data_IF_402503149825
#
_entry.id   IF_402503149825
#
_cell.length_a   1.000
_cell.length_b   1.000
_cell.length_c   1.000
_cell.angle_alpha   90.00
_cell.angle_beta   90.00
_cell.angle_gamma   90.00
#
_symmetry.space_group_name_H-M   'P 1'
#
loop_
_entity.id
_entity.type
_entity.pdbx_description
1 polymer ?
#
# COMPACT_ATOMS: atom_id res chain seq x y z
N UNK A 1 -13.74 -19.63 30.16
CA UNK A 1 -12.43 -18.05 29.54
C UNK A 1 -11.52 -18.04 29.35
N UNK A 2 -9.96 -18.31 30.21
CA UNK A 2 -9.05 -18.69 29.59
C UNK A 2 -8.40 -19.18 28.28
N UNK A 3 -9.61 -20.20 27.65
CA UNK A 3 -9.67 -20.60 26.36
C UNK A 3 -9.91 -19.54 25.33
N UNK A 4 -11.07 -18.81 25.83
CA UNK A 4 -10.81 -17.56 24.99
C UNK A 4 -9.87 -16.71 24.59
N UNK A 5 -8.99 -16.12 26.03
CA UNK A 5 -8.09 -15.29 26.06
C UNK A 5 -7.01 -15.69 25.18
N UNK A 6 -6.79 -17.00 25.57
CA UNK A 6 -5.54 -18.03 24.70
C UNK A 6 -5.38 -17.69 23.33
N UNK A 7 -6.74 -17.63 22.61
CA UNK A 7 -7.12 -17.60 21.10
C UNK A 7 -6.94 -16.01 20.94
N UNK A 8 -7.73 -15.07 21.65
CA UNK A 8 -7.31 -14.18 21.42
C UNK A 8 -5.84 -13.03 21.32
N UNK A 9 -4.69 -14.04 22.30
CA UNK A 9 -3.33 -13.28 22.00
C UNK A 9 -3.15 -14.05 21.17
N UNK A 10 -3.18 -15.41 20.96
CA UNK A 10 -2.66 -16.11 19.21
C UNK A 10 -2.97 -15.35 18.29
N UNK A 11 -4.19 -14.79 18.11
CA UNK A 11 -4.22 -14.30 16.89
C UNK A 11 -3.93 -12.93 16.37
N UNK A 12 -3.45 -12.11 17.14
CA UNK A 12 -2.97 -10.59 17.69
C UNK A 12 -1.55 -10.59 17.90
N UNK A 13 -1.11 -11.78 18.14
CA UNK A 13 0.76 -11.62 17.88
C UNK A 13 1.26 -10.26 17.09
N UNK A 14 0.85 -10.68 15.49
CA UNK A 14 1.73 -9.70 14.91
C UNK A 14 1.19 -8.21 15.02
N UNK A 15 0.07 -7.85 15.57
CA UNK A 15 -0.53 -6.45 16.00
C UNK A 15 0.67 -5.91 17.06
N UNK A 16 0.36 -7.26 18.53
CA UNK A 16 1.31 -6.44 19.27
C UNK A 16 2.50 -6.39 19.63
N UNK A 17 3.32 -7.17 18.21
CA UNK A 17 4.64 -7.06 17.89
C UNK A 17 4.82 -5.07 17.60
N UNK A 18 3.96 -5.43 16.74
CA UNK A 18 3.86 -3.84 15.41
C UNK A 18 3.50 -2.81 17.30
N UNK A 19 2.48 -2.64 17.61
CA UNK A 19 2.49 -1.88 19.12
C UNK A 19 3.57 -1.66 20.11
N UNK A 20 4.31 -2.95 20.57
CA UNK A 20 5.63 -2.90 21.06
C UNK A 20 6.89 -1.88 20.46
N UNK A 21 6.80 -2.35 19.18
CA UNK A 21 7.88 -2.00 18.10
C UNK A 21 7.62 -0.04 18.18
N UNK A 22 5.99 -0.08 18.10
CA UNK A 22 6.25 2.02 17.59
C UNK A 22 6.70 2.43 19.27
N UNK A 23 5.78 1.85 19.76
CA UNK A 23 6.63 2.35 21.60
C UNK A 23 8.05 2.46 21.87
N UNK A 24 8.60 1.36 21.67
CA UNK A 24 9.86 1.26 21.88
C UNK A 24 10.76 2.69 21.17
N UNK A 25 10.20 2.75 19.44
CA UNK A 25 10.19 3.92 18.84
C UNK A 25 10.28 5.15 19.58
N UNK A 26 9.00 5.08 20.39
CA UNK A 26 9.05 6.63 20.75
C UNK A 26 9.41 7.30 21.79
N UNK A 27 9.58 6.11 23.01
CA UNK A 27 10.50 5.82 23.77
C UNK A 27 11.81 6.49 23.78
N UNK A 28 12.46 5.80 22.58
CA UNK A 28 13.85 5.72 22.21
C UNK A 28 13.80 7.38 21.64
N UNK A 29 13.07 7.89 20.77
CA UNK A 29 13.13 9.10 20.09
C UNK A 29 12.84 10.40 21.16
N UNK A 30 12.08 9.81 21.99
CA UNK A 30 11.67 10.78 23.53
C UNK A 30 13.17 11.00 24.45
N UNK A 31 13.79 10.07 24.39
CA UNK A 31 15.06 9.75 25.50
C UNK A 31 16.20 10.65 24.63
N UNK A 32 16.05 10.47 23.59
CA UNK A 32 17.33 11.37 22.57
C UNK A 32 16.34 12.25 22.31
N UNK A 33 15.48 13.20 21.77
CA UNK A 33 15.06 14.53 21.97
C UNK A 33 15.77 15.43 23.10
N UNK A 34 15.19 14.52 24.65
CA UNK A 34 15.31 15.09 26.02
C UNK A 34 17.12 15.48 26.02
N UNK A 35 17.94 14.38 25.65
CA UNK A 35 19.11 14.33 25.69
C UNK A 35 19.63 15.48 24.97
N UNK A 36 19.18 15.83 23.15
CA UNK A 36 19.58 16.47 22.73
C UNK A 36 19.04 18.30 23.35
N UNK A 37 18.44 17.99 24.49
CA UNK A 37 17.77 19.57 24.62
C UNK A 37 16.92 20.29 23.95
N UNK A 38 16.26 19.38 23.16
CA UNK A 38 14.96 19.83 21.66
C UNK A 38 14.24 20.65 23.05
N UNK A 39 13.26 22.04 22.45
CA UNK A 39 12.67 22.71 23.18
C UNK A 39 11.43 21.60 23.58
N UNK A 40 10.80 21.33 22.23
CA UNK A 40 9.54 20.31 23.32
C UNK A 40 9.54 18.79 22.40
N UNK A 41 9.99 17.61 23.31
CA UNK A 41 11.05 16.99 23.24
C UNK A 41 9.28 15.93 22.60
N UNK A 42 8.71 16.00 22.65
CA UNK A 42 7.33 14.93 23.14
C UNK A 42 6.21 14.72 21.35
N UNK A 43 7.08 16.37 20.61
CA UNK A 43 6.88 15.95 19.09
C UNK A 43 7.24 15.17 18.67
N UNK A 44 8.91 14.35 19.08
CA UNK A 44 9.38 13.79 18.12
C UNK A 44 9.11 12.17 18.77
N UNK A 45 8.66 11.52 19.74
CA UNK A 45 7.63 10.65 20.35
C UNK A 45 6.29 10.58 19.52
N UNK A 46 5.86 11.87 19.40
CA UNK A 46 4.18 11.56 18.76
C UNK A 46 4.67 11.25 17.11
N UNK A 47 6.18 12.24 16.85
CA UNK A 47 6.45 12.00 15.00
C UNK A 47 6.49 10.34 14.79
N UNK A 48 7.25 9.29 15.70
CA UNK A 48 7.39 8.21 15.91
C UNK A 48 6.49 7.41 15.83
N UNK A 49 5.61 7.68 16.50
CA UNK A 49 3.97 6.63 16.52
C UNK A 49 3.30 7.28 15.07
N UNK A 50 3.43 8.35 14.97
CA UNK A 50 2.47 8.64 13.60
C UNK A 50 3.30 7.88 12.37
N UNK A 51 4.65 7.85 12.10
CA UNK A 51 5.15 7.45 10.76
C UNK A 51 5.51 6.61 11.02
N UNK A 52 5.03 5.03 11.58
CA UNK A 52 4.82 3.97 12.14
C UNK A 52 3.58 3.43 10.96
N UNK A 53 4.48 1.93 9.99
CA UNK A 53 4.13 1.81 8.83
C UNK A 53 4.06 0.38 8.95
N UNK A 54 3.61 -0.24 8.54
CA UNK A 54 4.05 -1.87 8.80
C UNK A 54 5.19 -2.09 7.41
N UNK A 55 5.24 -1.06 6.52
CA UNK A 55 7.13 -1.70 6.22
C UNK A 55 7.64 -0.45 6.13
N UNK A 56 8.93 -0.07 5.88
CA UNK A 56 10.14 0.71 5.45
C UNK A 56 9.87 1.47 4.82
N UNK A 57 9.32 0.69 3.31
CA UNK A 57 8.93 1.76 2.37
C UNK A 57 7.74 2.64 2.31
N UNK A 58 6.65 2.22 3.01
CA UNK A 58 5.43 3.60 3.67
C UNK A 58 6.04 4.43 4.99
N UNK A 59 6.66 3.88 5.92
CA UNK A 59 7.27 4.68 6.67
C UNK A 59 7.88 5.63 5.87
N UNK A 60 8.97 5.23 5.36
CA UNK A 60 9.81 6.31 4.46
C UNK A 60 9.16 7.42 3.96
N UNK A 61 7.97 6.98 3.02
CA UNK A 61 7.21 7.72 1.91
C UNK A 61 6.37 8.76 3.15
N UNK A 62 5.94 7.95 4.19
CA UNK A 62 4.62 9.14 5.17
C UNK A 62 6.31 10.01 5.96
N UNK A 63 7.19 9.57 6.21
CA UNK A 63 8.34 10.43 6.96
C UNK A 63 8.89 11.64 6.38
N UNK A 64 8.94 11.02 4.81
CA UNK A 64 9.01 12.33 3.89
C UNK A 64 8.21 13.47 3.65
N UNK A 65 6.64 13.03 3.66
CA UNK A 65 5.86 14.10 3.44
C UNK A 65 5.33 14.72 4.35
N UNK A 66 5.64 14.10 5.76
CA UNK A 66 5.78 15.04 7.15
C UNK A 66 6.54 15.76 7.26
N UNK A 67 7.92 15.40 7.10
CA UNK A 67 9.05 16.69 6.61
C UNK A 67 9.31 17.01 6.01
N UNK A 68 8.71 17.56 5.30
CA UNK A 68 8.24 18.46 3.59
C UNK A 68 6.95 19.58 4.80
N UNK A 69 6.22 18.74 4.81
CA UNK A 69 4.60 19.31 4.97
C UNK A 69 5.23 20.53 6.31
N UNK A 70 6.18 20.18 7.23
CA UNK A 70 6.71 20.79 8.77
C UNK A 70 7.36 21.45 8.15
N UNK A 71 8.75 21.06 7.69
CA UNK A 71 9.59 22.47 7.07
C UNK A 71 8.58 23.27 6.41
N UNK A 72 7.91 23.81 5.38
CA UNK A 72 7.19 24.35 4.71
C UNK A 72 6.27 25.18 5.68
N UNK A 73 5.08 24.39 6.56
CA UNK A 73 4.74 24.77 7.45
C UNK A 73 5.73 25.95 8.54
N UNK A 74 6.75 25.21 9.19
CA UNK A 74 7.57 26.14 10.21
C UNK A 74 8.28 27.32 9.17
N UNK A 75 8.25 27.28 8.24
CA UNK A 75 8.88 28.53 7.41
C UNK A 75 7.61 29.72 7.29
N UNK A 76 6.46 29.18 6.60
CA UNK A 76 5.43 29.81 6.69
C UNK A 76 5.24 30.20 7.97
N UNK A 77 4.74 29.87 9.25
CA UNK A 77 4.84 30.06 10.67
C UNK A 77 5.39 31.46 11.05
N UNK A 78 6.77 31.00 11.01
CA UNK A 78 7.91 32.07 11.20
C UNK A 78 7.81 33.30 10.26
N UNK A 79 7.91 33.33 9.01
CA UNK A 79 7.50 34.23 7.69
C UNK A 79 6.23 35.10 8.54
N UNK A 80 5.08 34.43 8.67
CA UNK A 80 3.68 35.59 9.24
C UNK A 80 4.14 35.79 10.30
N UNK A 81 4.45 35.87 11.33
CA UNK A 81 4.77 36.40 12.73
C UNK A 81 6.31 37.45 12.65
N UNK A 82 6.88 37.30 11.69
CA UNK A 82 8.44 38.23 11.49
C UNK A 82 7.19 39.55 10.59
N UNK A 83 6.81 39.38 9.90
CA UNK A 83 5.77 40.36 9.00
C UNK A 83 4.53 41.32 9.71
N UNK A 84 3.84 40.27 10.45
CA UNK A 84 2.31 40.41 11.08
C UNK A 84 2.76 40.54 12.38
N UNK A 85 2.37 41.98 12.97
CA UNK A 85 2.55 42.21 14.66
C UNK A 85 0.94 42.18 15.14
N UNK A 86 0.09 42.34 14.17
CA UNK A 86 -1.34 42.72 14.78
C UNK A 86 -2.14 41.19 14.69
N UNK A 87 -2.98 41.00 15.65
CA UNK A 87 -3.22 39.63 16.05
C UNK A 87 -4.38 39.18 15.40
N UNK A 88 -5.32 40.45 14.52
CA UNK A 88 -6.21 40.29 13.31
C UNK A 88 -5.43 39.91 11.99
N UNK A 89 -4.94 40.66 11.71
CA UNK A 89 -4.34 40.53 10.43
C UNK A 89 -3.35 38.73 10.61
N UNK A 90 -2.87 38.76 11.58
CA UNK A 90 -2.54 37.38 11.63
C UNK A 90 -3.36 36.40 11.80
N UNK A 91 -4.48 36.37 12.29
CA UNK A 91 -5.57 35.28 12.28
C UNK A 91 -6.30 35.43 10.60
N UNK A 92 -6.45 36.24 9.97
CA UNK A 92 -6.84 36.47 8.57
C UNK A 92 -5.58 35.62 7.64
N UNK A 93 -4.28 36.02 8.04
CA UNK A 93 -3.16 35.16 6.94
C UNK A 93 -3.31 33.49 7.13
N UNK A 94 -3.21 33.47 8.72
CA UNK A 94 -3.47 32.22 8.79
C UNK A 94 -4.63 31.03 8.38
N UNK A 95 -5.57 32.14 8.19
CA UNK A 95 -7.30 31.61 7.45
C UNK A 95 -6.68 31.15 5.74
N UNK A 96 -6.09 32.51 5.26
CA UNK A 96 -5.80 32.31 3.96
C UNK A 96 -4.87 31.00 3.74
N UNK A 97 -4.01 31.29 4.78
CA UNK A 97 -2.66 29.88 4.38
C UNK A 97 -3.41 28.69 4.65
N UNK A 98 -4.00 28.04 5.40
CA UNK A 98 -4.64 27.04 5.69
C UNK A 98 -5.92 26.73 4.73
N UNK A 99 -6.35 27.62 4.27
CA UNK A 99 -7.29 27.41 3.22
C UNK A 99 -6.93 27.12 1.81
N UNK A 100 -5.60 27.75 1.32
CA UNK A 100 -4.71 27.60 0.19
C UNK A 100 -3.84 26.29 0.56
N UNK A 101 -3.28 25.94 2.05
CA UNK A 101 -3.34 24.12 2.45
C UNK A 101 -4.56 23.19 1.98
N UNK A 102 -5.39 23.53 2.31
CA UNK A 102 -6.97 22.87 1.71
C UNK A 102 -7.21 22.58 0.72
N UNK A 103 -7.16 23.70 -0.35
CA UNK A 103 -7.02 23.57 -1.46
C UNK A 103 -6.28 22.57 -2.49
N UNK A 104 -4.91 22.63 -2.20
CA UNK A 104 -3.63 22.23 -2.41
C UNK A 104 -3.80 20.70 -1.88
N UNK A 105 -4.06 20.57 -0.47
CA UNK A 105 -4.81 19.17 -0.36
C UNK A 105 -5.56 18.40 -1.03
N UNK A 106 -6.43 18.59 -1.43
CA UNK A 106 -7.53 18.32 -2.55
C UNK A 106 -7.57 18.14 -3.81
N UNK A 107 -5.90 18.88 -4.44
CA UNK A 107 -5.61 18.30 -5.82
C UNK A 107 -4.49 17.28 -5.80
N UNK A 108 -3.97 17.01 -4.32
CA UNK A 108 -3.11 15.91 -3.43
C UNK A 108 -3.90 14.36 -3.72
N UNK A 109 -2.96 13.83 -3.78
CA UNK A 109 -3.70 12.02 -3.67
C UNK A 109 -2.93 11.75 -2.88
N UNK A 110 -2.84 10.67 -2.04
CA UNK A 110 -2.22 9.78 -1.35
C UNK A 110 -1.74 10.45 -0.32
N UNK A 111 -0.03 9.97 -0.25
CA UNK A 111 0.60 10.74 1.14
C UNK A 111 1.11 12.15 0.61
N UNK A 112 0.80 12.35 -0.55
CA UNK A 112 1.29 13.85 -0.98
C UNK A 112 0.02 14.82 0.04
N UNK A 113 -0.76 14.72 -0.21
CA UNK A 113 -2.15 15.71 0.47
C UNK A 113 -1.98 15.69 1.72
N UNK A 114 -1.33 14.68 2.76
CA UNK A 114 -0.80 14.47 4.09
C UNK A 114 0.32 15.72 4.33
N UNK A 115 1.00 16.12 3.20
CA UNK A 115 2.06 17.30 3.56
C UNK A 115 1.26 18.19 3.45
N UNK A 116 0.47 18.36 2.53
CA UNK A 116 -0.57 19.78 2.99
C UNK A 116 -1.17 20.26 4.08
N UNK A 117 -1.85 19.07 4.97
CA UNK A 117 -2.07 18.46 6.05
C UNK A 117 -1.20 19.29 6.71
N UNK A 118 0.39 18.98 6.91
CA UNK A 118 0.90 18.77 8.13
C UNK A 118 1.69 20.17 7.87
N UNK A 119 1.23 21.12 6.46
CA UNK A 119 2.04 22.32 6.36
C UNK A 119 0.67 23.34 6.95
N UNK A 120 -0.46 23.10 6.99
CA UNK A 120 -1.07 24.28 7.24
C UNK A 120 -1.12 23.91 8.85
N UNK A 121 -0.77 22.65 9.52
CA UNK A 121 -1.04 22.50 10.92
C UNK A 121 0.00 23.00 11.61
N UNK A 122 1.15 22.50 10.80
CA UNK A 122 2.17 23.07 12.13
C UNK A 122 2.36 24.85 11.64
N UNK A 123 1.99 25.14 10.64
CA UNK A 123 1.83 26.72 10.69
C UNK A 123 1.22 27.09 11.31
N UNK A 124 0.16 26.98 11.93
CA UNK A 124 -0.66 27.10 13.06
C UNK A 124 -0.46 27.17 13.95
N UNK A 125 0.47 25.79 14.24
CA UNK A 125 1.24 25.96 15.69
C UNK A 125 1.96 26.79 16.08
N UNK A 126 3.14 27.09 15.54
CA UNK A 126 3.83 27.89 15.42
C UNK A 126 3.19 29.68 15.26
N UNK A 127 2.79 29.76 14.61
CA UNK A 127 1.70 30.77 14.80
C UNK A 127 1.23 31.10 16.24
N UNK A 128 0.36 30.51 16.58
CA UNK A 128 0.11 30.49 18.07
C UNK A 128 1.26 30.32 19.25
N UNK A 129 1.96 29.25 18.89
CA UNK A 129 3.22 29.35 20.35
C UNK A 129 4.25 30.26 20.24
N UNK A 130 4.76 30.76 19.05
CA UNK A 130 5.57 31.77 18.66
C UNK A 130 4.71 33.07 18.82
N UNK A 131 3.21 33.51 18.85
CA UNK A 131 2.93 34.67 19.13
C UNK A 131 2.99 34.93 20.78
N UNK A 132 2.29 34.14 21.98
CA UNK A 132 2.92 33.90 23.00
C UNK A 132 4.38 34.18 23.16
N UNK A 133 5.33 33.74 22.73
CA UNK A 133 6.85 33.27 23.51
C UNK A 133 7.79 33.98 22.62
N UNK A 134 7.70 35.20 22.15
CA UNK A 134 8.56 36.16 20.85
C UNK A 134 9.97 35.63 20.56
N UNK A 135 10.55 35.75 22.14
CA UNK A 135 11.62 34.94 22.15
C UNK A 135 11.99 33.87 21.89
N UNK A 136 11.45 32.46 22.03
CA UNK A 136 11.86 31.41 21.56
C UNK A 136 11.40 30.99 20.35
N UNK A 137 10.95 31.95 19.57
CA UNK A 137 9.89 31.75 18.53
C UNK A 137 11.37 30.41 17.43
N UNK A 138 12.21 31.34 16.96
CA UNK A 138 12.81 30.25 16.13
C UNK A 138 13.46 28.86 16.68
N UNK A 139 13.53 28.89 18.05
CA UNK A 139 13.68 27.68 19.17
C UNK A 139 12.71 27.03 18.80
N UNK A 140 11.38 27.35 19.39
CA UNK A 140 10.04 26.56 18.17
C UNK A 140 9.87 26.23 17.31
N UNK A 141 10.45 26.73 16.27
CA UNK A 141 10.13 26.83 14.28
C UNK A 141 10.85 25.58 14.36
N UNK A 142 12.67 25.80 14.74
CA UNK A 142 13.67 24.37 14.36
C UNK A 142 13.07 23.59 15.11
N UNK A 143 13.55 23.82 16.51
CA UNK A 143 12.78 23.09 16.98
C UNK A 143 12.07 21.53 16.82
N UNK A 144 11.07 22.03 16.13
CA UNK A 144 9.69 20.88 15.58
C UNK A 144 10.52 20.76 14.48
N UNK A 145 10.95 21.16 13.63
CA UNK A 145 11.73 20.45 12.41
C UNK A 145 12.81 19.51 12.98
N UNK A 146 13.68 19.69 13.75
CA UNK A 146 14.40 18.88 14.80
C UNK A 146 14.18 17.81 15.63
N UNK A 147 12.74 17.79 16.39
CA UNK A 147 11.79 16.53 16.30
C UNK A 147 11.38 15.47 15.83
N UNK A 148 10.76 15.95 14.50
CA UNK A 148 10.49 15.52 13.63
C UNK A 148 11.12 14.60 12.64
N UNK A 149 12.77 15.48 12.62
CA UNK A 149 13.58 14.01 12.08
C UNK A 149 13.80 13.14 13.16
N UNK A 150 14.40 13.77 14.12
CA UNK A 150 14.60 12.74 15.40
C UNK A 150 13.62 11.35 15.32
N UNK A 151 12.13 11.80 15.52
CA UNK A 151 11.26 10.85 15.23
C UNK A 151 11.43 9.81 14.35
N UNK A 152 11.72 10.55 13.36
CA UNK A 152 11.27 9.84 12.14
C UNK A 152 13.06 9.08 12.41
N UNK A 153 14.07 9.19 12.17
CA UNK A 153 15.71 8.66 12.58
C UNK A 153 15.33 7.36 13.48
N UNK A 154 14.40 8.05 14.49
CA UNK A 154 14.41 6.22 16.03
C UNK A 154 13.36 5.66 15.50
N UNK A 155 12.21 5.90 14.48
CA UNK A 155 11.07 5.37 14.02
C UNK A 155 11.93 4.29 12.96
N UNK A 156 12.64 4.91 12.05
CA UNK A 156 13.42 3.96 10.76
C UNK A 156 14.17 2.97 11.38
N UNK A 157 15.11 3.62 12.31
CA UNK A 157 16.11 2.89 13.10
C UNK A 157 15.58 1.62 13.88
N UNK A 158 14.44 1.90 14.68
CA UNK A 158 13.41 0.46 15.53
C UNK A 158 12.56 -0.40 14.32
N UNK A 159 12.41 0.02 13.00
CA UNK A 159 11.88 -0.60 11.74
C UNK A 159 12.59 -0.97 11.14
N UNK A 160 13.37 -0.74 11.11
CA UNK A 160 14.86 -1.54 10.85
C UNK A 160 15.19 -2.79 11.94
N UNK A 161 15.23 -2.61 12.62
CA UNK A 161 15.60 -3.76 13.17
C UNK A 161 14.92 -4.81 13.70
N UNK A 162 14.01 -4.31 13.28
CA UNK A 162 12.67 -5.79 14.04
C UNK A 162 12.24 -6.08 12.92
N UNK A 163 12.12 -4.82 11.60
CA UNK A 163 10.99 -5.90 10.19
C UNK A 163 11.84 -6.55 9.48
N UNK A 164 12.18 -7.92 8.85
CA UNK A 164 12.68 -8.54 7.64
C UNK A 164 12.92 -7.34 6.45
N UNK A 165 13.68 -7.37 5.73
CA UNK A 165 13.40 -6.80 4.91
C UNK A 165 13.55 -8.38 3.39
N UNK A 166 11.81 -7.76 3.57
CA UNK A 166 11.08 -8.60 2.82
C UNK A 166 11.85 -8.89 1.37
N UNK A 167 12.39 -9.27 0.87
CA UNK A 167 12.57 -9.67 -0.59
C UNK A 167 11.88 -9.33 -1.22
N UNK A 168 12.10 -8.16 -2.69
CA UNK A 168 11.04 -8.56 -3.73
C UNK A 168 11.58 -9.76 -4.86
N UNK A 169 12.42 -10.63 -4.29
CA UNK A 169 12.41 -11.52 -4.85
C UNK A 169 12.00 -12.45 -4.31
N UNK A 170 11.74 -12.99 -3.24
CA UNK A 170 11.23 -13.41 -2.27
C UNK A 170 9.55 -13.31 -2.55
N UNK A 171 8.91 -12.25 -2.43
CA UNK A 171 7.29 -11.97 -3.03
C UNK A 171 7.38 -12.82 -4.62
N UNK A 172 8.11 -12.29 -5.46
CA UNK A 172 7.72 -13.08 -6.69
C UNK A 172 7.69 -14.03 -6.87
N UNK A 173 8.90 -15.04 -5.80
CA UNK A 173 8.77 -16.18 -5.92
C UNK A 173 7.89 -17.19 -5.36
N UNK A 174 7.17 -16.47 -4.37
CA UNK A 174 6.24 -16.85 -3.17
C UNK A 174 4.60 -16.23 -4.54
N UNK A 175 4.69 -15.43 -5.33
CA UNK A 175 3.19 -15.18 -6.53
C UNK A 175 3.44 -16.29 -7.37
N UNK A 176 5.13 -16.64 -7.65
CA UNK A 176 4.97 -17.48 -9.00
C UNK A 176 4.41 -18.88 -8.40
N UNK A 177 4.77 -19.37 -6.99
CA UNK A 177 4.78 -20.39 -6.66
C UNK A 177 3.00 -20.73 -6.58
N UNK A 178 2.50 -19.44 -5.51
CA UNK A 178 0.60 -19.52 -5.52
C UNK A 178 0.48 -19.98 -7.09
N UNK A 179 0.61 -19.40 -8.10
CA UNK A 179 -0.09 -19.54 -9.43
C UNK A 179 0.28 -21.45 -9.89
N UNK A 180 1.70 -21.28 -9.48
CA UNK A 180 1.78 -23.24 -10.07
C UNK A 180 0.60 -24.16 -9.46
N UNK A 181 0.41 -23.76 -8.03
CA UNK A 181 -0.16 -24.55 -6.96
C UNK A 181 -1.64 -24.40 -7.70
N UNK A 182 -1.84 -23.29 -7.76
CA UNK A 182 -3.36 -22.77 -8.16
C UNK A 182 -3.82 -23.40 -9.37
N UNK A 183 -2.76 -23.53 -10.43
CA UNK A 183 -2.65 -24.37 -11.53
C UNK A 183 -3.13 -26.12 -11.63
N UNK A 184 -1.72 -26.57 -10.75
CA UNK A 184 -1.52 -27.81 -10.20
C UNK A 184 -2.80 -28.37 -9.74
N UNK A 185 -3.70 -27.25 -8.86
CA UNK A 185 -4.71 -27.74 -7.57
C UNK A 185 -6.02 -27.96 -8.85
N UNK A 186 -6.56 -27.48 -10.09
CA UNK A 186 -7.24 -27.07 -11.27
C UNK A 186 -6.96 -28.64 -12.37
N UNK A 187 -5.63 -29.00 -11.95
CA UNK A 187 -5.72 -30.35 -13.19
C UNK A 187 -5.61 -31.68 -11.77
N UNK A 188 -5.62 -31.24 -10.78
CA UNK A 188 -6.08 -32.19 -9.83
C UNK A 188 -7.44 -32.66 -9.94
N UNK A 189 -8.10 -31.52 -9.85
CA UNK A 189 -9.35 -31.35 -9.94
C UNK A 189 -10.10 -31.76 -10.69
N UNK A 190 -10.03 -31.33 -11.87
CA UNK A 190 -10.31 -32.09 -13.34
C UNK A 190 -10.16 -33.47 -13.49
N UNK A 191 -8.82 -34.06 -12.86
CA UNK A 191 -8.79 -35.89 -12.60
C UNK A 191 -8.68 -36.36 -12.21
N UNK A 192 -9.16 -36.34 -10.69
CA UNK A 192 -9.64 -36.83 -9.54
C UNK A 192 -11.10 -36.33 -8.81
N UNK A 193 -11.98 -35.29 -9.67
CA UNK A 193 -12.70 -34.47 -9.04
C UNK A 193 -12.66 -34.34 -7.48
N UNK A 194 -13.92 -34.07 -7.17
CA UNK A 194 -13.78 -32.85 -6.48
C UNK A 194 -13.77 -34.06 -4.46
N UNK A 195 -12.02 -33.71 -3.67
CA UNK A 195 -12.34 -34.49 -2.86
C UNK A 195 -12.16 -33.30 -1.34
N UNK A 196 -11.91 -34.05 0.13
CA UNK A 196 -12.13 -33.23 0.82
C UNK A 196 -10.31 -32.30 1.24
N UNK A 197 -9.67 -33.40 0.59
CA UNK A 197 -7.83 -33.13 0.50
C UNK A 197 -8.04 -31.59 -0.51
N UNK A 198 -9.10 -31.84 -1.66
CA UNK A 198 -8.68 -30.43 -2.98
C UNK A 198 -9.29 -29.38 -2.00
N UNK A 199 -10.42 -29.43 -1.18
CA UNK A 199 -11.13 -28.52 -0.90
C UNK A 199 -9.84 -28.12 0.37
N UNK A 200 -9.33 -28.59 1.34
CA UNK A 200 -8.50 -27.99 2.23
C UNK A 200 -7.54 -27.53 1.70
N UNK A 201 -6.97 -27.72 -0.21
CA UNK A 201 -5.44 -27.34 -0.20
C UNK A 201 -6.70 -25.61 -0.88
N UNK A 202 -7.58 -25.72 -1.13
CA UNK A 202 -8.46 -24.33 -2.04
C UNK A 202 -8.20 -23.57 -1.00
N UNK A 203 -8.48 -23.83 0.21
CA UNK A 203 -8.43 -23.18 1.54
C UNK A 203 -7.53 -22.02 1.94
N UNK A 204 -6.13 -23.32 1.79
CA UNK A 204 -4.80 -23.10 1.86
C UNK A 204 -4.69 -21.97 0.75
N UNK A 205 -4.76 -22.51 -0.10
CA UNK A 205 -4.45 -21.43 -1.45
C UNK A 205 -5.01 -20.08 -1.54
N UNK A 206 -6.45 -20.25 -0.90
CA UNK A 206 -7.11 -18.81 -1.01
C UNK A 206 -6.51 -17.92 0.35
N UNK A 207 -5.87 -18.46 1.65
CA UNK A 207 -5.27 -17.99 2.60
C UNK A 207 -3.47 -17.53 1.98
N UNK A 208 -2.96 -18.33 1.21
CA UNK A 208 -1.78 -17.78 0.67
C UNK A 208 -2.16 -16.61 -0.18
N UNK A 209 -2.76 -16.28 -1.16
CA UNK A 209 -3.14 -15.35 -1.69
C UNK A 209 -3.79 -13.96 -1.13
N UNK A 210 -4.28 -14.10 -0.26
CA UNK A 210 -4.90 -13.58 0.41
C UNK A 210 -3.66 -12.41 1.26
N UNK A 211 -2.62 -13.19 2.23
CA UNK A 211 -1.33 -13.12 2.53
C UNK A 211 -0.32 -12.18 1.65
N UNK A 212 -0.65 -12.60 0.44
CA UNK A 212 -0.01 -11.94 -0.70
C UNK A 212 -0.37 -10.62 -1.13
N UNK A 213 -1.43 -10.41 -1.27
CA UNK A 213 -2.25 -9.60 -1.48
C UNK A 213 -2.14 -8.37 -0.47
N UNK A 214 -1.65 -8.43 1.18
CA UNK A 214 -1.70 -7.90 1.87
C UNK A 214 -0.24 -7.85 1.73
N UNK A 215 0.79 -8.19 1.55
CA UNK A 215 2.12 -8.32 1.34
C UNK A 215 2.42 -7.14 0.11
N UNK A 216 1.43 -7.05 -0.85
CA UNK A 216 1.21 -6.36 -1.88
C UNK A 216 1.96 -4.62 -1.98
N UNK A 217 0.96 -4.28 -1.12
CA UNK A 217 0.83 -3.21 -1.17
C UNK A 217 2.35 -2.32 -0.29
N UNK A 218 2.35 -3.29 0.83
CA UNK A 218 3.81 -3.38 1.39
C UNK A 218 5.01 -3.35 0.91
N UNK A 219 5.04 -4.23 -0.48
CA UNK A 219 6.29 -4.36 -1.02
C UNK A 219 6.62 -3.13 -1.82
N UNK A 220 5.11 -2.45 -2.66
CA UNK A 220 5.13 -1.44 -3.83
C UNK A 220 5.47 -0.05 -2.93
N UNK A 221 5.70 0.60 -1.65
CA UNK A 221 6.05 1.14 -1.38
C UNK A 221 7.17 2.15 -1.07
N UNK A 222 7.29 3.10 -1.48
CA UNK A 222 9.00 3.68 -1.79
C UNK A 222 9.11 3.30 -2.97
N UNK A 223 8.91 2.89 -4.21
CA UNK A 223 9.09 2.55 -5.22
C UNK A 223 7.92 2.72 -6.54
N UNK A 224 8.55 4.40 -7.28
CA UNK A 224 7.48 4.45 -7.85
C UNK A 224 7.26 3.63 -9.59
N UNK A 225 8.29 2.83 -9.78
CA UNK A 225 8.09 2.14 -10.95
C UNK A 225 6.99 0.72 -10.24
N UNK A 226 7.25 0.32 -9.02
CA UNK A 226 6.80 -0.79 -8.47
C UNK A 226 5.46 -0.54 -8.17
N UNK A 227 4.31 0.80 -8.05
CA UNK A 227 3.21 1.31 -8.13
C UNK A 227 2.70 1.00 -9.85
N UNK A 228 3.11 0.66 -11.21
CA UNK A 228 2.55 0.47 -12.13
C UNK A 228 2.26 -1.37 -11.88
N UNK A 229 3.66 -2.39 -11.78
CA UNK A 229 3.47 -3.20 -11.06
C UNK A 229 2.40 -4.08 -10.03
N UNK A 230 1.83 -3.47 -9.40
CA UNK A 230 1.24 -3.71 -8.26
C UNK A 230 -0.12 -3.81 -8.96
N UNK A 231 -0.57 -3.31 -9.82
CA UNK A 231 -1.55 -2.66 -10.34
C UNK A 231 -2.26 -4.54 -11.26
N UNK A 232 -0.41 -5.03 -11.97
CA UNK A 232 -0.63 -6.16 -12.88
C UNK A 232 -0.75 -7.25 -11.72
N UNK A 233 0.20 -7.19 -10.61
CA UNK A 233 -0.31 -8.02 -9.50
C UNK A 233 -1.03 -8.30 -8.99
N UNK A 234 -2.37 -7.24 -9.13
CA UNK A 234 -3.72 -7.22 -8.90
C UNK A 234 -4.53 -7.75 -9.65
N UNK A 235 -4.11 -7.75 -11.10
CA UNK A 235 -4.85 -8.27 -11.56
C UNK A 235 -4.52 -9.91 -11.67
N UNK A 236 -3.16 -10.50 -11.84
CA UNK A 236 -3.28 -11.29 -11.43
C UNK A 236 -3.37 -12.50 -10.53
N UNK A 237 -3.78 -11.51 -9.23
CA UNK A 237 -4.58 -12.01 -8.12
C UNK A 237 -6.04 -12.14 -8.26
N UNK A 238 -6.92 -10.99 -8.88
CA UNK A 238 -7.86 -11.32 -9.33
C UNK A 238 -8.67 -12.81 -10.49
N UNK A 239 -7.17 -12.39 -11.17
CA UNK A 239 -7.31 -14.16 -12.15
C UNK A 239 -7.44 -15.22 -11.21
N UNK A 240 -6.66 -15.64 -10.38
CA UNK A 240 -6.02 -16.43 -9.91
C UNK A 240 -7.45 -16.96 -8.66
N UNK A 241 -8.18 -16.01 -7.75
CA UNK A 241 -9.41 -16.14 -7.42
C UNK A 241 -10.26 -16.64 -8.25
N UNK A 242 -10.82 -15.98 -9.67
CA UNK A 242 -11.60 -16.87 -10.54
C UNK A 242 -11.38 -17.67 -10.43
N UNK A 243 -9.94 -18.18 -11.03
CA UNK A 243 -9.37 -19.60 -10.95
C UNK A 243 -10.07 -20.78 -10.40
N UNK A 244 -9.90 -20.42 -8.71
CA UNK A 244 -10.13 -21.28 -7.54
C UNK A 244 -12.03 -21.25 -8.04
N UNK A 245 -12.41 -20.00 -7.96
CA UNK A 245 -13.84 -20.21 -8.11
C UNK A 245 -14.61 -20.98 -9.06
N UNK A 246 -14.31 -20.86 -10.35
CA UNK A 246 -14.05 -21.70 -11.74
C UNK A 246 -13.76 -22.74 -12.21
N UNK A 247 -12.82 -23.37 -11.75
CA UNK A 247 -12.62 -24.51 -11.37
C UNK A 247 -13.67 -25.41 -10.43
N UNK A 248 -13.74 -25.27 -9.59
CA UNK A 248 -14.53 -25.53 -8.71
C UNK A 248 -16.00 -25.97 -9.07
N UNK A 249 -16.59 -25.04 -9.82
CA UNK A 249 -17.32 -25.16 -11.04
C UNK A 249 -17.62 -25.81 -11.85
N UNK A 250 -16.64 -25.75 -12.26
CA UNK A 250 -16.41 -26.98 -13.35
C UNK A 250 -16.13 -28.21 -12.93
N UNK A 251 -15.47 -28.41 -11.59
CA UNK A 251 -15.33 -29.84 -11.02
C UNK A 251 -16.78 -30.33 -10.24
N UNK A 252 -17.57 -28.93 -10.33
CA UNK A 252 -18.99 -29.72 -9.38
C UNK A 252 -19.97 -30.01 -10.85
N UNK A 253 -19.50 -29.46 -12.04
CA UNK A 253 -20.51 -29.67 -13.42
C UNK A 253 -19.68 -30.92 -14.28
N UNK A 254 -18.65 -31.56 -13.73
CA UNK A 254 -18.11 -32.68 -14.37
C UNK A 254 -18.45 -33.75 -13.32
N UNK A 255 -18.76 -33.69 -12.10
CA UNK A 255 -19.21 -34.86 -11.23
C UNK A 255 -20.84 -35.07 -11.50
N UNK A 256 -21.47 -34.08 -11.88
CA UNK A 256 -22.80 -34.47 -12.34
C UNK A 256 -22.61 -34.85 -13.51
N UNK A 257 -22.15 -34.40 -14.56
CA UNK A 257 -22.19 -35.75 -16.02
C UNK A 257 -21.46 -37.03 -15.66
N UNK A 258 -20.40 -37.53 -15.15
CA UNK A 258 -19.67 -38.56 -14.77
C UNK A 258 -20.13 -39.63 -14.49
N UNK A 259 -21.98 -39.98 -15.10
CA UNK A 259 -22.47 -41.80 -15.11
C UNK A 259 -22.40 -41.87 -16.65
N UNK A 260 -21.72 -41.08 -17.37
CA UNK A 260 -22.08 -42.32 -18.66
C UNK A 260 -21.57 -42.01 -19.85
N UNK A 261 -20.49 -41.03 -19.89
CA UNK A 261 -19.47 -40.79 -21.12
C UNK A 261 -18.42 -40.93 -21.43
N UNK A 262 -17.53 -41.56 -21.77
CA UNK A 262 -16.15 -42.10 -22.15
C UNK A 262 -15.44 -41.01 -22.74
N UNK A 263 -16.03 -40.31 -23.55
CA UNK A 263 -15.74 -38.79 -24.15
C UNK A 263 -15.00 -38.33 -23.24
N UNK A 264 -16.05 -37.74 -22.21
CA UNK A 264 -15.61 -37.15 -21.09
C UNK A 264 -14.63 -36.86 -20.32
N UNK A 265 -14.16 -38.21 -19.88
CA UNK A 265 -12.66 -38.84 -19.37
C UNK A 265 -11.58 -38.36 -20.25
N UNK A 266 -11.56 -38.76 -21.51
CA UNK A 266 -10.20 -38.23 -22.64
C UNK A 266 -10.36 -37.03 -22.80
N UNK A 267 -10.75 -35.88 -22.71
CA UNK A 267 -10.42 -34.42 -22.74
C UNK A 267 -10.20 -34.08 -21.87
N UNK A 268 -10.93 -34.83 -20.26
CA UNK A 268 -10.31 -34.24 -19.44
C UNK A 268 -8.75 -34.49 -19.05
N UNK A 269 -8.56 -35.86 -19.13
CA UNK A 269 -7.30 -36.81 -18.69
C UNK A 269 -6.28 -35.71 -19.53
N UNK A 270 -6.57 -35.13 -20.80
CA UNK A 270 -5.75 -34.43 -21.74
C UNK A 270 -5.43 -33.40 -21.25
N UNK A 271 -6.51 -32.27 -20.93
CA UNK A 271 -6.68 -30.85 -20.14
C UNK A 271 -5.46 -31.37 -19.13
N UNK A 272 -6.02 -32.10 -18.12
CA UNK A 272 -5.31 -32.52 -16.59
C UNK A 272 -3.86 -32.17 -17.06
N UNK A 273 -3.38 -32.90 -18.09
CA UNK A 273 -1.88 -33.64 -18.14
C UNK A 273 -1.35 -31.88 -18.72
N UNK A 274 -1.93 -31.22 -19.44
CA UNK A 274 -1.49 -30.22 -19.75
C UNK A 274 -1.00 -28.63 -18.55
N UNK A 275 -2.24 -28.95 -18.17
CA UNK A 275 -1.94 -28.22 -16.79
C UNK A 275 -1.46 -28.50 -15.78
N UNK A 276 -1.15 -29.83 -15.63
CA UNK A 276 0.06 -30.38 -15.01
C UNK A 276 1.92 -29.89 -15.12
N UNK A 277 1.87 -30.07 -16.92
CA UNK A 277 3.23 -29.62 -17.31
C UNK A 277 3.23 -28.16 -17.41
N UNK A 278 2.14 -27.23 -17.21
CA UNK A 278 2.13 -26.01 -17.43
C UNK A 278 2.71 -25.62 -15.54
N UNK A 279 1.88 -26.15 -14.65
CA UNK A 279 2.26 -26.57 -13.53
C UNK A 279 4.14 -26.56 -13.05
N UNK A 280 4.15 -27.22 -13.49
CA UNK A 280 5.93 -27.81 -14.07
C UNK A 280 6.39 -26.46 -14.15
N UNK A 281 6.35 -26.07 -15.46
CA UNK A 281 7.14 -25.21 -16.11
C UNK A 281 7.08 -23.87 -15.46
N UNK A 282 5.95 -22.93 -14.54
CA UNK A 282 5.77 -22.20 -14.29
C UNK A 282 7.19 -21.94 -12.72
N UNK A 283 7.32 -22.93 -12.25
CA UNK A 283 8.32 -23.08 -11.46
C UNK A 283 9.28 -22.81 -11.59
N UNK A 284 10.22 -22.60 -13.00
CA UNK A 284 11.24 -22.22 -13.55
C UNK A 284 10.73 -22.19 -15.24
N UNK A 285 10.93 -20.50 -15.23
CA UNK A 285 10.17 -20.05 -16.38
C UNK A 285 10.84 -19.73 -17.26
N UNK A 286 10.90 -20.20 -18.19
CA UNK A 286 10.98 -19.63 -19.73
C UNK A 286 10.12 -18.86 -20.28
N UNK A 287 10.34 -17.47 -20.87
CA UNK A 287 9.61 -16.03 -20.51
C UNK A 287 8.21 -16.75 -21.93
N UNK A 288 8.95 -17.17 -22.75
CA UNK A 288 8.27 -17.32 -24.23
C UNK A 288 7.92 -18.57 -24.80
N UNK A 289 8.08 -20.19 -24.16
CA UNK A 289 7.69 -21.05 -24.28
C UNK A 289 6.35 -21.32 -23.30
N UNK A 290 6.40 -20.75 -22.25
CA UNK A 290 5.30 -21.03 -21.94
C UNK A 290 3.72 -20.05 -22.17
N UNK A 291 4.02 -19.02 -22.46
CA UNK A 291 2.83 -17.91 -22.99
C UNK A 291 1.94 -18.37 -23.85
N UNK A 292 2.90 -19.31 -25.00
CA UNK A 292 2.18 -20.16 -26.82
C UNK A 292 1.59 -21.22 -25.29
N UNK A 293 1.92 -21.99 -25.09
CA UNK A 293 1.65 -23.51 -24.26
C UNK A 293 0.13 -23.02 -23.09
N UNK A 294 0.39 -22.07 -22.46
CA UNK A 294 -0.95 -21.59 -22.21
C UNK A 294 -2.46 -21.08 -22.90
N UNK A 295 -1.96 -20.25 -24.03
CA UNK A 295 -3.07 -20.09 -24.80
C UNK A 295 -3.85 -20.94 -25.12
N UNK A 296 -2.78 -22.22 -25.58
CA UNK A 296 -3.70 -23.30 -26.05
C UNK A 296 -4.04 -24.50 -25.56
N UNK A 297 -3.78 -24.10 -24.03
CA UNK A 297 -4.62 -24.72 -22.84
C UNK A 297 -5.62 -24.12 -22.90
N UNK A 298 -5.76 -22.77 -22.76
CA UNK A 298 -7.29 -21.52 -22.62
C UNK A 298 -7.74 -21.78 -23.64
N UNK A 299 -7.83 -22.48 -25.02
CA UNK A 299 -8.31 -22.27 -26.15
C UNK A 299 -8.99 -24.12 -25.75
N UNK A 300 -8.34 -24.97 -25.30
CA UNK A 300 -8.38 -26.26 -25.44
C UNK A 300 -9.49 -26.11 -24.15
N UNK A 301 -9.83 -25.79 -22.99
CA UNK A 301 -10.45 -25.43 -21.94
C UNK A 301 -12.13 -25.10 -22.77
N UNK A 302 -11.51 -23.87 -23.26
CA UNK A 302 -13.03 -22.87 -24.04
C UNK A 302 -13.76 -23.93 -24.68
N UNK A 303 -13.20 -24.63 -25.27
CA UNK A 303 -13.97 -25.64 -26.34
C UNK A 303 -14.84 -26.66 -25.62
N UNK A 304 -14.52 -26.51 -24.64
CA UNK A 304 -15.33 -27.82 -23.61
C UNK A 304 -16.17 -26.97 -22.04
N UNK A 305 -15.30 -26.48 -22.05
CA UNK A 305 -15.72 -25.78 -20.59
C UNK A 305 -15.85 -23.65 -20.69
N UNK A 306 -16.52 -23.18 -21.67
CA UNK A 306 -16.33 -21.96 -21.63
C UNK A 306 -15.88 -20.61 -20.78
N UNK A 307 -16.24 -20.83 -19.80
CA UNK A 307 -16.41 -20.39 -18.32
C UNK A 307 -14.43 -20.32 -17.82
N UNK A 308 -14.17 -21.53 -17.96
CA UNK A 308 -12.75 -22.03 -17.16
C UNK A 308 -11.83 -21.43 -18.99
N UNK A 309 -11.75 -21.42 -19.72
CA UNK A 309 -10.99 -21.24 -20.62
C UNK A 309 -11.12 -19.63 -20.90
N UNK A 310 -12.30 -18.85 -20.18
CA UNK A 310 -12.12 -17.18 -20.44
C UNK A 310 -11.31 -17.10 -19.45
N UNK A 311 -11.43 -17.96 -18.24
CA UNK A 311 -10.38 -17.46 -17.12
C UNK A 311 -8.85 -17.78 -17.10
N UNK A 312 -8.75 -19.06 -17.70
CA UNK A 312 -7.52 -19.15 -18.36
C UNK A 312 -6.61 -18.05 -18.76
N UNK A 313 -7.33 -17.26 -19.73
CA UNK A 313 -6.91 -16.93 -20.77
C UNK A 313 -6.72 -15.50 -20.20
N UNK A 314 -7.40 -14.82 -19.28
CA UNK A 314 -7.50 -14.34 -18.24
C UNK A 314 -6.03 -14.19 -17.13
N UNK A 315 -5.64 -15.14 -16.90
CA UNK A 315 -4.31 -15.46 -16.44
C UNK A 315 -3.34 -15.43 -17.01
N UNK A 316 -3.02 -15.77 -18.59
CA UNK A 316 -2.12 -15.93 -19.43
C UNK A 316 -1.57 -14.45 -19.64
N UNK A 317 -3.14 -13.61 -19.90
CA UNK A 317 -2.57 -12.51 -20.06
C UNK A 317 -1.92 -11.21 -18.61
N UNK A 318 -2.80 -11.83 -18.12
CA UNK A 318 -1.96 -10.93 -16.43
C UNK A 318 -0.57 -11.52 -16.60
N UNK A 319 -0.42 -12.85 -16.21
CA UNK A 319 1.07 -13.57 -16.12
C UNK A 319 1.87 -13.00 -16.74
N UNK A 320 2.07 -12.82 -18.39
CA UNK A 320 2.56 -12.20 -19.51
C UNK A 320 2.63 -10.82 -19.07
N UNK A 321 1.77 -9.90 -18.80
CA UNK A 321 2.01 -8.29 -18.40
C UNK A 321 3.16 -8.53 -17.03
N UNK A 322 2.63 -9.13 -15.85
CA UNK A 322 4.03 -9.02 -15.05
C UNK A 322 5.64 -9.91 -15.42
N UNK A 323 5.61 -10.65 -16.56
CA UNK A 323 6.54 -11.23 -16.22
C UNK A 323 7.14 -10.08 -17.72
N UNK A 324 6.76 -9.65 -18.54
CA UNK A 324 7.16 -8.13 -19.53
C UNK A 324 8.08 -7.69 -19.00
N UNK A 325 7.05 -7.05 -17.40
CA UNK A 325 7.86 -6.11 -16.50
C UNK A 325 8.84 -6.17 -15.73
N UNK A 326 8.72 -7.12 -15.26
CA UNK A 326 10.31 -8.13 -14.90
C UNK A 326 11.02 -8.29 -15.44
N UNK A 327 11.17 -8.85 -16.99
CA UNK A 327 12.43 -8.65 -17.65
C UNK A 327 12.85 -7.29 -17.89
N UNK A 328 11.91 -6.33 -18.08
CA UNK A 328 12.02 -5.08 -18.41
C UNK A 328 13.09 -4.29 -17.18
N UNK A 329 12.48 -4.86 -16.17
CA UNK A 329 13.41 -4.47 -14.92
C UNK A 329 14.72 -4.90 -14.25
N UNK A 330 15.01 -6.41 -15.13
CA UNK A 330 16.73 -7.25 -15.13
C UNK A 330 17.44 -6.23 -16.12
N UNK A 331 16.39 -6.11 -17.19
CA UNK A 331 17.48 -5.72 -18.35
C UNK A 331 17.56 -4.07 -18.86
N UNK A 332 17.08 -2.90 -18.09
CA UNK A 332 17.13 -2.48 -18.75
C UNK A 332 18.55 -1.45 -18.77
N UNK A 333 18.45 -0.97 -19.83
CA UNK A 333 19.73 0.12 -20.11
C UNK A 333 19.14 1.52 -19.54
N UNK A 334 20.09 2.36 -19.19
CA UNK A 334 19.47 3.83 -18.59
C UNK A 334 18.70 4.54 -19.38
N UNK A 335 17.95 4.06 -21.15
CA UNK A 335 17.12 4.88 -21.82
C UNK A 335 15.53 4.14 -20.90
N UNK A 336 14.92 5.30 -21.07
CA UNK A 336 13.85 5.94 -20.67
C UNK A 336 12.64 5.47 -22.00
N UNK A 337 11.98 4.59 -21.73
CA UNK A 337 10.88 4.09 -22.87
C UNK A 337 10.03 4.96 -23.48
N UNK A 338 10.00 5.99 -24.09
CA UNK A 338 9.24 6.66 -24.55
C UNK A 338 7.87 6.23 -25.42
N UNK A 339 7.35 5.86 -24.16
CA UNK A 339 5.35 5.63 -24.39
C UNK A 339 4.47 5.75 -22.93
N UNK A 340 5.03 7.17 -22.52
CA UNK A 340 3.72 7.15 -21.11
C UNK A 340 2.32 7.19 -21.69
N UNK A 341 1.55 6.18 -21.93
CA UNK A 341 0.48 6.90 -21.76
C UNK A 341 -0.46 7.85 -20.95
N UNK A 342 -0.25 9.00 -21.29
CA UNK A 342 -0.53 10.44 -20.54
C UNK A 342 -1.92 9.72 -19.80
N UNK A 343 -2.23 9.54 -18.42
CA UNK A 343 -3.27 9.56 -18.05
C UNK A 343 -3.57 10.97 -17.76
N UNK A 344 -4.65 11.71 -18.39
CA UNK A 344 -5.41 12.71 -18.12
C UNK A 344 -5.78 12.78 -16.34
N UNK A 345 -4.80 13.39 -15.49
CA UNK A 345 -5.03 13.19 -13.86
C UNK A 345 -6.28 13.68 -13.93
N UNK A 346 -7.56 13.81 -13.77
CA UNK A 346 -8.93 14.08 -13.43
C UNK A 346 -8.79 15.29 -11.78
N UNK A 347 -7.91 16.25 -12.18
CA UNK A 347 -8.12 17.35 -10.89
C UNK A 347 -9.14 18.05 -10.91
N UNK A 348 -9.94 17.60 -9.92
CA UNK A 348 -11.46 18.37 -9.49
C UNK A 348 -11.17 19.87 -9.03
N UNK A 349 -10.58 20.64 -9.88
CA UNK A 349 -10.42 22.04 -9.49
C UNK A 349 -11.34 22.88 -8.79
N UNK A 350 -12.81 21.86 -8.88
CA UNK A 350 -14.04 22.10 -8.61
C UNK A 350 -14.22 22.19 -6.89
N UNK A 351 -13.64 20.75 -6.83
CA UNK A 351 -13.88 20.39 -5.42
C UNK A 351 -12.80 21.21 -4.82
N UNK A 352 -11.77 20.52 -5.14
CA UNK A 352 -10.89 22.05 -4.20
C UNK A 352 -11.16 23.10 -3.87
N UNK A 353 -11.48 24.13 -5.19
CA UNK A 353 -11.81 25.32 -4.52
C UNK A 353 -13.32 25.25 -3.49
N UNK A 354 -13.83 24.59 -3.36
CA UNK A 354 -15.11 24.25 -2.29
C UNK A 354 -14.76 24.09 -1.16
N UNK A 355 -13.77 23.15 -0.87
CA UNK A 355 -13.16 22.91 0.00
C UNK A 355 -11.99 23.93 0.63
N UNK A 356 -11.29 25.11 -0.12
CA UNK A 356 -11.04 26.03 0.56
C UNK A 356 -11.20 27.16 1.01
N UNK A 357 -12.79 27.38 0.11
CA UNK A 357 -13.99 28.11 0.83
C UNK A 357 -14.05 28.25 2.39
N UNK A 358 -14.91 26.50 2.30
CA UNK A 358 -15.20 26.14 3.42
C UNK A 358 -14.37 26.21 4.78
N UNK A 359 -13.28 25.63 4.22
CA UNK A 359 -11.82 25.84 5.65
C UNK A 359 -11.70 27.48 5.75
N UNK A 360 -11.71 27.94 4.98
CA UNK A 360 -11.16 29.37 5.07
C UNK A 360 -12.66 29.76 6.06
N UNK A 361 -14.24 30.04 5.53
CA UNK A 361 -15.34 30.36 6.31
C UNK A 361 -14.85 29.39 8.40
N UNK A 362 -14.63 28.04 8.05
CA UNK A 362 -14.25 27.64 9.40
C UNK A 362 -13.30 28.15 10.36
N UNK A 363 -12.71 28.47 9.81
CA UNK A 363 -11.46 28.55 10.60
C UNK A 363 -11.65 30.72 10.56
N UNK A 364 -12.01 31.05 9.80
CA UNK A 364 -12.38 32.50 10.30
C UNK A 364 -13.42 32.63 11.15
N UNK A 365 -14.24 31.80 11.09
CA UNK A 365 -16.03 31.68 12.39
C UNK A 365 -14.86 31.23 13.28
N UNK A 366 -14.09 30.05 13.76
CA UNK A 366 -13.29 30.16 14.66
C UNK A 366 -12.32 31.03 15.26
N UNK A 367 -11.35 32.13 14.27
CA UNK A 367 -10.52 33.33 14.74
C UNK A 367 -11.87 34.39 15.17
N UNK A 368 -12.48 34.60 14.74
CA UNK A 368 -13.50 35.66 15.51
C UNK A 368 -13.62 35.55 16.48
N UNK A 369 -14.48 34.18 16.82
CA UNK A 369 -14.70 33.86 18.16
C UNK A 369 -13.72 33.88 19.04
N UNK A 370 -11.99 33.51 18.79
CA UNK A 370 -11.32 33.43 20.00
C UNK A 370 -11.17 35.03 19.84
N UNK A 371 -11.41 35.99 19.26
CA UNK A 371 -11.10 37.30 18.70
C UNK A 371 -12.09 38.37 19.75
N UNK A 372 -12.89 37.16 20.27
CA UNK A 372 -14.47 37.57 21.24
C UNK A 372 -14.03 37.35 22.60
N UNK A 373 -13.47 36.11 22.74
CA UNK A 373 -13.58 35.39 23.95
C UNK A 373 -12.52 35.87 24.69
N UNK A 374 -10.77 36.07 24.01
CA UNK A 374 -9.94 36.43 24.36
C UNK A 374 -8.81 34.90 24.62
#
# INVERSE_FOLDING_TARGET
MLFRLHRFFGNQRPQMAAAIRGTAAALTALAAAEFMGLACPYWAAMTALIVIQPTRGLLLEKSFYRLLGTAVGSAAGLLLLLCIRSPMLLTLALCLWIAICVGVGNLLYGLRSYASLMAGCTCAVIAMSGYQNQPLLYDIAFGRVACIIVGIIFATLVTALFTPRESRAEFMERLDRVTAESVAWLALLLRQGRSNELVRAEHDLLTEISEIEGLLDAVGAGSLPFKKQTRQIRSLITSLLSLLAVGRLAGAQLARHNEMDRRHRHWQDLLASHLEQLAESLECPAPGEIAAEMTAIAAEAKSHLPLLGETLADIVTSLQLVLAECNSLIHAPKERPVNQFHRHRHRDWREAYRAAIRAALTIAAVGVTWSISG
#
